data_IF_801447564893
#
_entry.id   IF_801447564893
#
_cell.length_a   1.000
_cell.length_b   1.000
_cell.length_c   1.000
_cell.angle_alpha   90.00
_cell.angle_beta   90.00
_cell.angle_gamma   90.00
#
_symmetry.space_group_name_H-M   'P 1'
#
loop_
_entity.id
_entity.type
_entity.pdbx_description
1 polymer ?
#
# COMPACT_ATOMS: atom_id res chain seq x y z
N UNK A 1 42.94 19.17 20.65
CA UNK A 1 42.13 19.79 19.45
C UNK A 1 42.03 18.78 19.00
N UNK A 2 40.54 17.98 19.32
CA UNK A 2 39.71 17.29 19.25
C UNK A 2 39.10 18.11 17.71
N UNK A 3 39.04 17.40 16.25
CA UNK A 3 38.68 17.58 15.22
C UNK A 3 36.73 17.31 15.32
N UNK A 4 35.88 18.89 14.95
CA UNK A 4 34.60 18.35 15.18
C UNK A 4 33.99 17.62 13.66
N UNK A 5 33.81 16.32 13.87
CA UNK A 5 33.29 15.54 13.19
C UNK A 5 32.05 16.07 12.37
N UNK A 6 31.53 16.65 11.28
CA UNK A 6 30.96 17.21 10.35
C UNK A 6 29.57 16.61 10.69
N UNK A 7 29.00 17.49 11.13
CA UNK A 7 27.38 17.43 11.32
C UNK A 7 26.62 16.31 10.66
N UNK A 8 25.84 15.04 10.59
CA UNK A 8 25.73 14.22 9.69
C UNK A 8 24.29 14.93 8.73
N UNK A 9 24.85 14.75 7.68
CA UNK A 9 23.89 15.44 6.74
C UNK A 9 22.56 14.90 6.97
N UNK A 10 21.55 15.36 7.22
CA UNK A 10 19.87 15.44 6.95
C UNK A 10 19.74 14.62 5.33
N UNK A 11 19.53 13.41 5.95
CA UNK A 11 18.55 12.30 4.69
C UNK A 11 18.08 12.73 4.22
N UNK A 12 18.53 13.80 2.79
CA UNK A 12 17.73 14.35 1.67
C UNK A 12 16.87 12.91 1.32
N UNK A 13 16.36 12.48 1.50
CA UNK A 13 15.92 11.70 0.08
C UNK A 13 16.01 12.10 -1.37
N UNK A 14 16.46 11.53 -2.16
CA UNK A 14 17.21 11.96 -3.57
C UNK A 14 15.47 12.41 -4.30
N UNK A 15 15.45 13.69 -4.12
CA UNK A 15 14.17 14.26 -4.67
C UNK A 15 14.45 13.90 -6.53
N UNK A 16 13.57 13.14 -6.61
CA UNK A 16 13.83 12.37 -7.68
C UNK A 16 13.24 13.60 -9.15
N UNK A 17 13.46 14.25 -9.49
CA UNK A 17 13.06 15.45 -10.19
C UNK A 17 13.94 14.83 -11.51
N UNK A 18 15.15 14.62 -11.35
CA UNK A 18 15.80 14.11 -13.05
C UNK A 18 15.78 12.85 -13.36
N UNK A 19 15.00 12.03 -13.02
CA UNK A 19 14.84 10.60 -13.97
C UNK A 19 13.81 10.53 -14.44
N UNK A 20 12.55 11.03 -14.14
CA UNK A 20 11.44 11.00 -15.33
C UNK A 20 11.36 11.91 -16.34
N UNK A 21 12.40 13.47 -16.33
CA UNK A 21 12.23 14.01 -17.18
C UNK A 21 13.39 13.19 -19.00
N UNK A 22 14.22 12.32 -18.24
CA UNK A 22 15.26 11.70 -19.04
C UNK A 22 14.57 10.48 -19.87
N UNK A 23 13.46 10.21 -19.68
CA UNK A 23 12.81 9.04 -20.70
C UNK A 23 11.49 9.26 -21.15
N UNK A 24 11.58 8.89 -22.20
CA UNK A 24 10.60 9.52 -23.45
C UNK A 24 9.41 8.94 -23.19
N UNK A 25 8.43 9.83 -23.33
CA UNK A 25 7.14 9.38 -23.07
C UNK A 25 6.78 7.87 -23.52
N UNK A 26 6.06 6.96 -22.65
CA UNK A 26 5.93 5.86 -23.26
C UNK A 26 5.20 5.22 -24.18
N UNK A 27 4.04 6.49 -24.55
CA UNK A 27 3.43 7.26 -25.62
C UNK A 27 4.20 6.88 -27.54
N UNK A 28 5.64 7.07 -27.03
CA UNK A 28 6.58 7.82 -28.43
C UNK A 28 7.02 6.24 -28.25
N UNK A 29 6.85 5.41 -27.48
CA UNK A 29 7.73 4.36 -27.95
C UNK A 29 7.37 3.16 -29.05
N UNK A 30 7.85 2.50 -30.26
CA UNK A 30 7.20 1.12 -30.23
C UNK A 30 6.95 -0.07 -29.53
N UNK A 31 5.68 -0.56 -30.07
CA UNK A 31 4.94 -1.70 -29.60
C UNK A 31 6.43 -2.68 -28.94
N UNK A 32 7.40 -3.39 -29.77
CA UNK A 32 8.53 -3.52 -29.23
C UNK A 32 9.19 -2.81 -27.68
N UNK A 33 9.17 -1.79 -27.93
CA UNK A 33 10.01 -0.97 -26.81
C UNK A 33 9.26 -0.70 -25.41
N UNK A 34 7.88 -1.20 -25.48
CA UNK A 34 6.96 -1.32 -24.66
C UNK A 34 7.17 -2.60 -23.79
N UNK A 35 7.28 -3.41 -24.66
CA UNK A 35 7.54 -4.81 -24.33
C UNK A 35 8.90 -5.02 -23.92
N UNK A 36 9.53 -4.41 -23.96
CA UNK A 36 11.40 -4.10 -23.68
C UNK A 36 11.08 -3.87 -22.61
N UNK A 37 10.21 -2.22 -22.48
CA UNK A 37 9.99 -1.81 -20.28
C UNK A 37 9.14 -2.95 -19.76
N UNK A 38 8.47 -3.83 -20.06
CA UNK A 38 7.92 -4.85 -19.40
C UNK A 38 8.66 -5.76 -18.84
N UNK A 39 9.66 -6.77 -19.77
CA UNK A 39 10.42 -7.05 -19.50
C UNK A 39 11.62 -6.90 -18.43
N UNK A 40 11.83 -5.53 -18.58
CA UNK A 40 12.95 -5.22 -17.68
C UNK A 40 12.33 -4.82 -16.50
N UNK A 41 10.89 -3.91 -16.36
CA UNK A 41 10.39 -3.94 -15.16
C UNK A 41 10.27 -5.15 -14.50
N UNK A 42 9.56 -6.46 -15.30
CA UNK A 42 10.12 -7.33 -14.81
C UNK A 42 10.82 -8.44 -13.94
N UNK A 43 12.29 -8.25 -14.46
CA UNK A 43 13.49 -8.20 -14.05
C UNK A 43 13.96 -7.65 -12.76
N UNK A 44 13.67 -6.15 -12.95
CA UNK A 44 13.79 -5.53 -11.73
C UNK A 44 13.53 -5.65 -10.93
N UNK A 45 11.89 -6.17 -10.52
CA UNK A 45 10.85 -5.89 -9.41
C UNK A 45 11.76 -7.65 -8.60
N UNK A 46 12.24 -8.78 -9.19
CA UNK A 46 12.89 -9.66 -8.98
C UNK A 46 13.87 -9.47 -7.97
N UNK A 47 14.46 -8.62 -8.64
CA UNK A 47 16.42 -7.94 -8.20
C UNK A 47 15.79 -7.49 -6.31
N UNK A 48 14.76 -6.21 -7.31
CA UNK A 48 14.37 -5.19 -5.97
C UNK A 48 13.65 -6.29 -4.58
N UNK A 49 13.26 -6.81 -5.02
CA UNK A 49 12.02 -8.09 -3.72
C UNK A 49 13.57 -8.71 -3.27
N UNK A 50 14.67 -9.12 -3.79
CA UNK A 50 15.24 -10.04 -3.34
C UNK A 50 16.39 -9.53 -2.51
N UNK A 51 16.45 -8.02 -2.88
CA UNK A 51 17.38 -7.09 -2.05
C UNK A 51 16.78 -6.44 -0.85
N UNK A 52 15.28 -6.11 -0.92
CA UNK A 52 14.25 -6.00 0.15
C UNK A 52 14.21 -6.89 1.45
N UNK A 53 13.90 -8.61 0.97
CA UNK A 53 14.12 -9.76 1.61
C UNK A 53 15.74 -9.60 2.28
N UNK A 54 16.80 -9.60 1.49
CA UNK A 54 17.38 -9.39 2.48
C UNK A 54 18.12 -8.30 3.18
N UNK A 55 17.70 -7.07 2.77
CA UNK A 55 17.40 -5.96 4.32
C UNK A 55 16.93 -6.31 5.11
N UNK A 56 15.49 -7.23 5.08
CA UNK A 56 15.35 -7.22 6.47
C UNK A 56 15.69 -8.62 7.21
N UNK A 57 16.56 -9.40 6.68
CA UNK A 57 17.19 -10.30 7.47
C UNK A 57 18.54 -10.21 8.11
N UNK A 58 18.85 -8.79 7.84
CA UNK A 58 19.98 -8.69 8.41
C UNK A 58 19.83 -7.11 9.01
N UNK A 59 18.49 -6.67 9.63
CA UNK A 59 18.21 -5.80 10.21
C UNK A 59 18.14 -6.48 11.24
N UNK A 60 18.74 -5.69 12.72
CA UNK A 60 18.61 -6.26 14.08
C UNK A 60 18.07 -4.57 14.49
N UNK A 61 17.97 -4.18 14.19
CA UNK A 61 17.71 -2.40 14.71
C UNK A 61 16.48 -2.73 15.35
N UNK A 62 15.97 -2.66 16.39
CA UNK A 62 14.18 -2.16 16.72
C UNK A 62 14.13 -0.45 16.49
N UNK A 63 15.02 0.19 16.12
CA UNK A 63 14.71 1.76 16.19
C UNK A 63 13.63 1.72 14.43
N UNK A 64 12.69 2.33 15.24
CA UNK A 64 12.17 2.68 13.82
C UNK A 64 12.47 3.47 12.91
N UNK A 65 12.19 3.30 11.53
CA UNK A 65 12.48 3.73 10.67
C UNK A 65 11.35 4.72 9.36
N UNK A 66 11.79 5.79 9.24
CA UNK A 66 10.58 6.57 8.37
C UNK A 66 10.33 5.63 7.25
N UNK A 67 9.00 5.31 6.80
CA UNK A 67 8.08 4.43 6.32
C UNK A 67 7.93 5.21 5.16
N UNK A 68 7.74 4.78 3.88
CA UNK A 68 7.66 5.47 2.59
C UNK A 68 6.35 6.13 2.73
N UNK A 69 5.18 5.46 3.16
CA UNK A 69 3.86 5.92 3.32
C UNK A 69 4.19 7.53 4.51
N UNK A 70 4.90 7.52 5.30
CA UNK A 70 4.78 8.59 5.92
C UNK A 70 5.52 9.78 5.36
N UNK A 71 6.68 9.18 4.97
CA UNK A 71 7.04 10.19 4.06
C UNK A 71 6.58 10.62 2.53
N UNK A 72 5.45 9.78 1.82
CA UNK A 72 4.54 10.40 1.16
C UNK A 72 3.56 11.45 1.90
N UNK A 73 3.21 11.22 3.13
CA UNK A 73 2.15 12.13 3.66
C UNK A 73 2.47 13.52 3.51
N UNK A 74 3.79 13.86 4.27
CA UNK A 74 4.42 14.62 4.35
C UNK A 74 4.70 15.64 3.03
N UNK A 75 5.09 14.54 2.02
CA UNK A 75 5.09 15.49 0.71
C UNK A 75 4.18 15.70 0.37
N UNK A 76 3.18 15.08 0.12
CA UNK A 76 1.57 15.56 -0.24
C UNK A 76 0.92 16.63 0.69
N UNK A 77 1.09 16.94 2.02
CA UNK A 77 0.71 18.07 2.78
C UNK A 77 1.98 19.42 2.59
N UNK A 78 3.00 19.19 1.81
CA UNK A 78 4.01 20.23 1.34
C UNK A 78 3.43 20.68 0.13
N UNK A 79 3.17 19.71 -1.05
CA UNK A 79 2.73 19.94 -2.41
C UNK A 79 1.69 20.79 -2.39
N UNK A 80 0.43 20.37 -1.55
CA UNK A 80 -1.13 20.81 -1.34
C UNK A 80 -1.10 21.88 -1.00
N UNK A 81 0.18 21.99 0.37
CA UNK A 81 -0.05 24.11 0.71
C UNK A 81 0.86 24.35 0.27
N UNK A 82 1.52 24.10 -0.93
CA UNK A 82 1.99 24.78 -2.30
C UNK A 82 1.12 25.29 -3.69
N UNK A 83 0.09 24.68 -2.74
CA UNK A 83 -1.07 24.89 -4.43
C UNK A 83 -1.04 23.74 -5.30
N UNK A 84 -0.45 22.60 -5.13
CA UNK A 84 0.06 22.35 -6.39
C UNK A 84 -1.25 20.81 -6.78
N UNK A 85 -1.64 21.01 -7.81
CA UNK A 85 -2.88 19.72 -7.96
C UNK A 85 -2.28 18.35 -8.03
N UNK A 86 -3.11 17.54 -8.08
CA UNK A 86 -2.44 16.36 -7.72
C UNK A 86 -2.40 15.68 -8.61
N UNK A 87 -2.38 15.42 -9.97
CA UNK A 87 -1.46 15.62 -11.12
C UNK A 87 0.13 15.54 -11.19
N UNK A 88 0.12 17.09 -10.87
CA UNK A 88 1.20 17.47 -10.99
C UNK A 88 2.44 17.03 -9.80
N UNK A 89 1.15 16.51 -8.23
CA UNK A 89 1.91 16.02 -7.02
C UNK A 89 2.91 14.72 -7.66
N UNK A 90 1.78 13.65 -8.21
CA UNK A 90 2.25 12.75 -8.58
C UNK A 90 3.68 12.45 -9.56
N UNK A 91 3.61 13.36 -10.08
CA UNK A 91 5.07 14.14 -10.88
C UNK A 91 5.80 14.24 -10.47
N UNK A 92 6.04 15.40 -9.93
CA UNK A 92 7.19 16.03 -9.35
C UNK A 92 7.15 15.40 -7.59
N UNK A 93 6.60 14.53 -7.15
CA UNK A 93 6.72 13.77 -5.63
C UNK A 93 6.32 12.25 -6.01
N UNK A 94 7.33 11.68 -6.35
CA UNK A 94 6.72 10.13 -7.11
C UNK A 94 6.80 9.33 -5.96
N UNK A 95 7.42 9.93 -4.46
CA UNK A 95 7.12 9.60 -3.12
C UNK A 95 5.57 9.10 -3.14
N UNK A 96 4.91 10.25 -3.54
CA UNK A 96 3.13 9.90 -2.87
C UNK A 96 2.60 8.48 -3.51
N UNK A 97 3.13 7.87 -4.30
CA UNK A 97 2.59 6.55 -5.32
C UNK A 97 2.95 5.57 -4.42
N UNK A 98 3.48 5.74 -3.05
CA UNK A 98 3.56 4.95 -1.59
C UNK A 98 1.92 4.83 -1.44
N UNK A 99 0.98 5.97 -1.63
CA UNK A 99 -0.26 6.04 -1.22
C UNK A 99 -1.24 5.31 -1.67
N UNK A 100 -0.91 5.04 -3.06
CA UNK A 100 -1.79 4.23 -3.97
C UNK A 100 -1.70 2.98 -3.87
N UNK A 101 -2.36 2.28 -4.37
CA UNK A 101 -2.19 1.13 -5.12
C UNK A 101 -1.35 1.09 -6.18
N UNK A 102 -0.58 -0.08 -7.04
CA UNK A 102 -0.08 -0.42 -8.29
C UNK A 102 -1.64 -0.76 -8.92
N UNK A 103 -1.87 -0.12 -10.26
CA UNK A 103 -2.80 -0.75 -10.76
C UNK A 103 -2.64 -0.34 -12.72
N UNK A 104 -3.42 -1.40 -13.52
CA UNK A 104 -3.66 -1.25 -14.91
C UNK A 104 -4.75 -0.39 -15.19
N UNK A 105 -4.64 0.75 -15.36
CA UNK A 105 -5.99 1.80 -15.88
C UNK A 105 -5.87 3.42 -15.15
N UNK A 106 -6.47 3.81 -15.26
CA UNK A 106 -6.33 5.54 -14.89
C UNK A 106 -5.80 5.80 -13.32
N UNK A 107 -4.85 6.85 -13.31
CA UNK A 107 -4.36 6.99 -11.95
C UNK A 107 -5.02 7.01 -10.88
N UNK A 108 -4.76 6.18 -9.77
CA UNK A 108 -5.64 6.57 -8.58
C UNK A 108 -5.19 7.91 -7.89
N UNK A 109 -6.60 8.14 -7.16
CA UNK A 109 -6.74 9.42 -6.56
C UNK A 109 -6.16 9.59 -5.23
N UNK A 110 -4.98 10.69 -4.68
CA UNK A 110 -4.57 10.79 -3.88
C UNK A 110 -5.19 10.82 -3.12
N UNK A 111 -4.91 10.62 -1.40
CA UNK A 111 -6.17 10.32 -0.51
C UNK A 111 -6.22 12.24 -0.20
N UNK A 112 -7.97 12.35 0.08
CA UNK A 112 -7.95 13.60 0.23
C UNK A 112 -7.82 14.67 1.14
N UNK A 113 -7.66 14.52 2.57
CA UNK A 113 -7.23 15.17 3.67
C UNK A 113 -5.86 14.97 4.02
N UNK A 114 -5.17 15.47 3.85
CA UNK A 114 -3.86 15.64 4.55
C UNK A 114 -3.52 16.37 5.82
N UNK A 115 -3.82 15.99 6.82
CA UNK A 115 -3.52 16.91 7.71
C UNK A 115 -1.94 17.42 8.06
N UNK A 116 -1.70 18.66 9.08
CA UNK A 116 -0.43 18.62 9.03
C UNK A 116 0.52 17.18 9.45
N UNK A 117 1.30 17.01 8.57
CA UNK A 117 2.00 15.94 8.46
C UNK A 117 3.33 16.45 8.59
N UNK A 118 4.38 15.75 9.43
CA UNK A 118 5.22 16.80 9.50
C UNK A 118 6.50 14.93 9.15
N UNK A 119 7.46 14.99 8.37
CA UNK A 119 8.63 14.11 8.56
C UNK A 119 8.90 13.65 9.27
N UNK A 120 9.26 11.93 9.44
CA UNK A 120 10.12 11.76 10.67
C UNK A 120 11.56 12.01 10.98
N UNK A 121 11.57 12.88 12.06
CA UNK A 121 12.69 13.29 12.43
C UNK A 121 13.62 12.47 13.36
N UNK A 122 14.62 12.53 13.33
CA UNK A 122 15.61 11.02 14.14
C UNK A 122 16.74 10.42 13.74
N UNK A 123 17.63 10.08 13.93
CA UNK A 123 18.16 9.23 13.63
C UNK A 123 18.01 7.58 13.44
N UNK A 124 18.20 7.27 11.90
CA UNK A 124 17.63 5.92 11.44
C UNK A 124 18.72 5.06 11.16
N UNK A 125 18.26 3.96 11.55
CA UNK A 125 19.44 2.60 10.50
C UNK A 125 19.02 2.53 9.27
N UNK A 126 21.07 3.07 8.59
CA UNK A 126 21.10 2.93 7.26
C UNK A 126 20.25 1.70 6.27
N UNK A 127 20.58 0.54 6.79
CA UNK A 127 19.66 -0.57 6.21
C UNK A 127 18.26 -0.40 6.63
N UNK A 128 17.44 -0.09 7.90
CA UNK A 128 15.88 0.12 7.48
C UNK A 128 15.38 1.52 6.60
N UNK A 129 16.40 1.96 6.35
CA UNK A 129 15.92 3.62 5.36
C UNK A 129 16.82 2.92 3.68
N UNK A 130 17.59 1.88 3.70
CA UNK A 130 17.72 1.24 2.33
C UNK A 130 16.81 0.06 2.09
N UNK A 131 15.86 -0.28 3.06
CA UNK A 131 15.03 -1.10 2.46
C UNK A 131 13.25 -0.63 2.32
N UNK A 132 13.10 0.77 2.91
CA UNK A 132 12.01 1.61 2.77
C UNK A 132 12.37 2.51 1.14
N UNK A 133 13.51 2.23 0.84
CA UNK A 133 13.91 2.82 -0.20
C UNK A 133 13.75 2.14 -1.31
N UNK A 134 14.15 0.38 -1.34
CA UNK A 134 13.74 -0.19 -2.11
C UNK A 134 12.08 -0.38 -2.22
N UNK A 135 11.50 -0.83 -1.13
CA UNK A 135 9.94 -0.96 -1.33
C UNK A 135 9.15 0.21 -2.23
N UNK A 136 9.63 1.47 -1.71
CA UNK A 136 9.22 2.96 -2.97
C UNK A 136 9.57 2.07 -4.32
N UNK A 137 11.07 1.44 -4.72
CA UNK A 137 11.53 1.52 -6.00
C UNK A 137 10.76 0.40 -6.63
N UNK A 138 10.52 -0.73 -5.93
CA UNK A 138 8.98 -1.56 -6.59
C UNK A 138 7.84 -1.05 -6.94
N UNK A 139 7.23 0.08 -5.97
CA UNK A 139 6.39 0.73 -6.04
C UNK A 139 6.14 1.41 -7.71
N UNK A 140 7.13 2.01 -8.00
CA UNK A 140 7.79 2.65 -8.96
C UNK A 140 8.14 1.99 -10.07
N UNK A 141 8.36 0.75 -9.97
CA UNK A 141 8.88 -0.06 -11.32
C UNK A 141 7.59 -0.64 -11.76
N UNK A 142 6.69 -1.10 -10.32
CA UNK A 142 5.15 -1.46 -11.13
C UNK A 142 4.44 -0.34 -11.71
N UNK A 143 4.43 1.03 -11.35
CA UNK A 143 3.93 2.09 -12.03
C UNK A 143 4.26 1.99 -13.29
N UNK A 144 5.27 1.95 -13.54
CA UNK A 144 6.17 2.02 -14.74
C UNK A 144 5.49 1.01 -15.70
N UNK A 145 5.70 -0.62 -15.18
CA UNK A 145 4.75 -1.71 -15.89
C UNK A 145 3.42 -1.24 -15.58
N UNK A 146 2.81 -0.89 -15.21
CA UNK A 146 1.41 -0.65 -15.36
C UNK A 146 0.87 0.32 -16.89
N UNK A 147 1.96 1.38 -16.81
CA UNK A 147 1.29 2.15 -17.78
C UNK A 147 1.95 1.79 -18.88
N UNK A 148 3.11 0.76 -19.55
CA UNK A 148 3.48 0.10 -20.52
C UNK A 148 2.53 -0.50 -20.63
N UNK A 149 1.60 -1.35 -20.00
CA UNK A 149 1.09 -2.57 -20.07
C UNK A 149 -0.70 -1.58 -20.67
N UNK A 150 -0.94 -0.75 -19.76
CA UNK A 150 -1.89 0.39 -20.65
C UNK A 150 -1.79 0.72 -21.37
N UNK A 151 -0.67 1.20 -22.33
CA UNK A 151 -0.21 1.90 -22.93
C UNK A 151 -0.78 0.75 -24.65
N UNK A 152 -0.25 -0.28 -23.88
CA UNK A 152 -0.29 -1.36 -25.55
C UNK A 152 -1.42 -1.51 -25.55
N UNK A 153 -2.34 -1.56 -24.27
CA UNK A 153 -4.03 -1.75 -23.90
C UNK A 153 -4.47 -0.94 -25.20
N UNK A 154 -4.19 0.23 -24.69
CA UNK A 154 -4.72 1.43 -25.63
C UNK A 154 -4.61 0.77 -27.07
N UNK A 155 -3.26 0.59 -27.65
CA UNK A 155 -3.39 -0.05 -29.26
C UNK A 155 -4.07 -1.00 -29.48
N UNK A 156 -3.81 -1.97 -28.46
CA UNK A 156 -4.97 -3.15 -28.83
C UNK A 156 -6.48 -2.53 -29.02
N UNK A 157 -6.89 -2.20 -27.99
CA UNK A 157 -8.58 -1.52 -28.30
C UNK A 157 -8.67 -0.79 -29.29
N UNK A 158 -7.62 0.14 -29.96
CA UNK A 158 -7.48 1.08 -31.31
C UNK A 158 -7.94 -0.03 -32.16
N UNK A 159 -7.05 -1.12 -32.06
CA UNK A 159 -7.01 -2.03 -33.04
C UNK A 159 -8.26 -3.08 -33.30
N UNK A 160 -9.42 -3.16 -32.37
CA UNK A 160 -10.24 -3.84 -32.27
C UNK A 160 -10.28 -5.40 -31.68
N UNK A 161 -8.66 -5.60 -31.35
CA UNK A 161 -8.76 -6.93 -30.57
C UNK A 161 -9.02 -6.90 -28.64
N UNK A 162 -8.81 -5.64 -27.70
CA UNK A 162 -9.65 -5.66 -26.46
C UNK A 162 -10.62 -4.47 -26.66
N UNK A 163 -11.70 -5.30 -25.94
CA UNK A 163 -12.61 -4.39 -25.26
C UNK A 163 -12.92 -2.99 -25.01
N UNK A 164 -11.92 -2.56 -24.04
CA UNK A 164 -11.39 -1.63 -22.85
C UNK A 164 -9.62 -1.83 -22.90
N UNK A 165 -8.92 -0.73 -22.91
CA UNK A 165 -7.42 -0.86 -22.45
C UNK A 165 -7.06 -1.82 -21.47
N UNK A 166 -8.09 -1.14 -20.25
CA UNK A 166 -7.74 -2.13 -18.78
C UNK A 166 -7.79 -4.00 -19.11
N UNK A 167 -8.47 -4.36 -19.89
CA UNK A 167 -8.40 -5.68 -20.36
C UNK A 167 -7.19 -6.36 -20.68
N UNK A 168 -6.39 -5.35 -20.80
CA UNK A 168 -4.98 -6.34 -20.82
C UNK A 168 -4.51 -6.69 -19.44
N UNK A 169 -5.47 -6.37 -18.31
CA UNK A 169 -5.03 -7.16 -17.40
C UNK A 169 -5.31 -8.39 -17.07
N UNK A 170 -6.15 -8.73 -17.62
CA UNK A 170 -6.73 -10.72 -18.02
C UNK A 170 -5.69 -11.45 -18.79
N UNK A 171 -4.74 -10.54 -19.24
CA UNK A 171 -3.60 -11.25 -20.02
C UNK A 171 -1.91 -11.50 -19.59
N UNK A 172 -1.54 -12.60 -19.59
CA UNK A 172 -0.28 -12.96 -19.28
C UNK A 172 0.90 -12.54 -19.98
N UNK A 173 2.03 -12.20 -19.65
CA UNK A 173 2.76 -11.57 -19.98
C UNK A 173 3.26 -12.01 -21.20
N UNK A 174 3.19 -13.38 -21.50
CA UNK A 174 3.51 -13.89 -22.97
C UNK A 174 2.62 -14.00 -23.95
N UNK A 175 1.15 -13.73 -23.40
CA UNK A 175 0.23 -13.78 -23.92
C UNK A 175 -0.21 -12.30 -24.51
N UNK A 176 0.51 -11.33 -23.78
CA UNK A 176 0.37 -9.58 -24.11
C UNK A 176 1.15 -9.39 -25.21
N UNK A 177 2.44 -10.34 -25.45
CA UNK A 177 3.13 -10.45 -25.99
C UNK A 177 2.79 -10.29 -27.80
N UNK A 178 1.86 -11.56 -27.66
CA UNK A 178 1.32 -12.49 -28.88
C UNK A 178 0.16 -11.87 -29.59
N UNK A 179 -0.48 -11.31 -28.57
CA UNK A 179 -1.47 -10.02 -28.73
C UNK A 179 -1.27 -9.03 -29.51
N UNK A 180 0.28 -8.18 -28.85
CA UNK A 180 1.21 -6.89 -29.35
C UNK A 180 1.93 -7.45 -30.82
N UNK A 181 1.70 -8.10 -31.03
CA UNK A 181 3.27 -8.58 -31.79
C UNK A 181 2.29 -9.73 -33.16
N UNK A 182 1.45 -10.32 -33.03
CA UNK A 182 0.37 -10.97 -33.69
C UNK A 182 -1.00 -11.19 -34.02
N UNK A 183 -1.31 -10.18 -33.06
CA UNK A 183 -2.84 -9.74 -32.86
C UNK A 183 -3.26 -10.74 -32.87
N UNK A 184 -2.77 -11.72 -31.88
CA UNK A 184 -3.62 -13.43 -31.43
C UNK A 184 -3.77 -13.39 -29.91
N UNK A 185 -5.35 -13.48 -29.49
CA UNK A 185 -5.65 -13.58 -27.96
C UNK A 185 -5.85 -15.18 -28.04
N UNK A 186 -5.77 -14.90 -26.63
CA UNK A 186 -6.41 -16.36 -26.17
C UNK A 186 -7.40 -16.67 -27.02
N UNK A 187 -7.84 -18.20 -26.83
CA UNK A 187 -9.32 -18.70 -27.07
C UNK A 187 -10.03 -18.55 -26.18
N UNK A 188 -9.68 -18.76 -24.75
CA UNK A 188 -10.40 -18.62 -23.56
C UNK A 188 -10.61 -17.49 -22.87
N UNK A 189 -9.73 -15.84 -23.84
CA UNK A 189 -9.89 -14.89 -23.85
C UNK A 189 -11.31 -13.78 -22.93
N UNK A 190 -12.56 -14.13 -24.14
CA UNK A 190 -13.80 -13.83 -23.75
C UNK A 190 -14.38 -13.98 -22.47
N UNK A 191 -13.89 -15.35 -21.99
CA UNK A 191 -14.49 -16.13 -20.47
C UNK A 191 -13.66 -15.43 -19.71
N UNK A 192 -12.64 -14.64 -19.34
CA UNK A 192 -11.93 -14.37 -18.47
C UNK A 192 -12.44 -13.47 -17.69
N UNK A 193 -12.95 -13.40 -16.50
CA UNK A 193 -13.01 -12.28 -15.45
C UNK A 193 -11.71 -11.61 -15.26
N UNK A 194 -11.91 -10.30 -14.57
CA UNK A 194 -10.70 -9.94 -13.14
C UNK A 194 -11.06 -10.99 -12.28
N UNK A 195 -9.64 -11.68 -11.68
CA UNK A 195 -9.84 -12.32 -10.65
C UNK A 195 -10.28 -11.75 -9.39
N UNK A 196 -11.09 -11.78 -8.60
CA UNK A 196 -11.85 -11.16 -7.52
C UNK A 196 -10.67 -11.72 -6.48
N UNK A 197 -10.17 -10.68 -6.11
CA UNK A 197 -9.32 -10.61 -4.84
C UNK A 197 -9.85 -12.01 -3.95
N UNK A 198 -8.52 -13.33 -3.61
CA UNK A 198 -8.89 -14.01 -2.89
C UNK A 198 -8.23 -13.39 -1.50
N UNK A 199 -8.84 -14.08 -0.63
CA UNK A 199 -8.84 -13.88 1.01
C UNK A 199 -7.84 -14.69 1.30
N UNK A 200 -6.60 -13.96 1.36
CA UNK A 200 -5.79 -14.39 1.69
C UNK A 200 -5.67 -15.53 3.15
N UNK A 201 -5.49 -16.44 3.03
CA UNK A 201 -5.10 -16.85 4.66
C UNK A 201 -4.20 -16.35 5.67
N UNK A 202 -4.64 -15.66 6.50
CA UNK A 202 -3.65 -15.22 7.48
C UNK A 202 -2.39 -15.70 8.05
N UNK A 203 -2.11 -16.74 7.75
CA UNK A 203 -1.25 -17.99 7.77
C UNK A 203 -1.17 -19.16 7.05
N UNK A 204 0.07 -19.47 6.34
CA UNK A 204 0.26 -20.36 5.41
C UNK A 204 1.47 -20.93 5.65
N UNK A 205 1.32 -22.62 5.35
CA UNK A 205 2.81 -23.54 5.22
C UNK A 205 2.77 -23.54 3.58
N UNK A 206 4.27 -24.30 3.27
CA UNK A 206 4.01 -24.62 1.72
C UNK A 206 3.98 -26.14 2.35
N UNK A 207 3.32 -27.20 1.61
CA UNK A 207 3.23 -28.76 1.27
C UNK A 207 3.62 -28.81 -0.17
N UNK A 208 4.29 -29.60 -0.01
CA UNK A 208 4.85 -29.76 -1.72
C UNK A 208 5.33 -28.86 -3.15
N UNK A 209 5.75 -27.58 -2.17
CA UNK A 209 5.68 -26.43 -3.06
C UNK A 209 4.40 -25.17 -2.87
N UNK A 210 3.30 -26.12 -2.80
CA UNK A 210 1.99 -25.29 -2.58
C UNK A 210 1.69 -24.99 -1.48
N UNK A 211 1.32 -23.29 -1.55
CA UNK A 211 1.12 -22.67 0.05
C UNK A 211 -0.74 -23.47 0.65
N UNK A 212 -0.42 -23.92 1.40
CA UNK A 212 -1.74 -24.69 2.32
C UNK A 212 -2.36 -23.43 3.07
N UNK A 213 -3.31 -23.15 3.40
CA UNK A 213 -3.87 -22.05 4.38
C UNK A 213 -3.76 -23.04 5.64
N UNK A 214 -3.17 -22.88 7.16
CA UNK A 214 -3.19 -23.41 8.21
C UNK A 214 -4.33 -23.22 8.84
N UNK A 215 -5.05 -23.92 9.33
CA UNK A 215 -6.56 -24.04 10.13
C UNK A 215 -5.80 -23.77 11.20
N UNK A 216 -5.96 -22.35 11.65
CA UNK A 216 -5.88 -22.07 13.25
C UNK A 216 -6.84 -22.71 13.89
N UNK A 217 -6.76 -23.16 15.62
CA UNK A 217 -7.61 -23.18 16.44
C UNK A 217 -8.68 -22.13 16.53
N UNK A 218 -9.77 -22.30 16.56
CA UNK A 218 -10.80 -20.57 16.30
C UNK A 218 -10.47 -20.14 17.72
N UNK A 219 -9.16 -18.77 17.16
CA UNK A 219 -9.70 -17.88 18.03
C UNK A 219 -10.63 -17.62 18.98
N UNK A 220 -11.00 -16.98 19.72
CA UNK A 220 -12.26 -16.71 20.26
C UNK A 220 -12.73 -15.64 19.47
N UNK A 221 -13.85 -15.53 19.24
CA UNK A 221 -14.43 -14.86 18.31
C UNK A 221 -14.10 -13.19 18.22
N UNK A 222 -14.05 -12.94 19.33
CA UNK A 222 -13.99 -11.77 19.87
C UNK A 222 -12.30 -11.04 19.82
N UNK A 223 -11.45 -11.97 19.05
CA UNK A 223 -9.94 -11.08 19.36
C UNK A 223 -9.29 -11.22 17.88
N UNK A 224 -8.67 -10.01 17.21
CA UNK A 224 -7.87 -10.63 16.05
C UNK A 224 -6.00 -10.33 16.12
N UNK A 225 -5.84 -10.13 15.24
CA UNK A 225 -3.70 -10.01 15.88
C UNK A 225 -4.11 -8.30 15.99
N UNK A 226 -3.17 -8.14 17.87
CA UNK A 226 -2.75 -6.82 17.56
C UNK A 226 -1.74 -6.35 16.62
N UNK A 227 -1.43 -5.29 16.20
CA UNK A 227 -0.82 -4.41 15.32
C UNK A 227 0.43 -3.73 15.68
N UNK A 228 0.07 -3.54 16.92
CA UNK A 228 0.34 -1.94 17.79
C UNK A 228 -0.01 -1.21 17.95
N UNK A 229 0.07 0.08 18.69
CA UNK A 229 -0.64 1.43 18.73
C UNK A 229 -1.36 1.45 20.50
N UNK A 230 -1.11 0.87 21.32
CA UNK A 230 -1.38 0.61 22.55
C UNK A 230 -2.77 0.29 22.40
N UNK A 231 -3.88 0.83 23.52
CA UNK A 231 -5.50 0.69 23.66
C UNK A 231 -6.21 2.11 22.94
N UNK A 232 -7.32 1.88 23.04
CA UNK A 232 -8.20 3.03 22.28
C UNK A 232 -9.45 2.45 22.32
N UNK A 233 -10.76 3.80 22.50
CA UNK A 233 -11.64 3.44 22.59
C UNK A 233 -12.30 4.52 22.09
N UNK A 234 -13.47 4.23 20.99
CA UNK A 234 -14.22 5.13 20.40
C UNK A 234 -15.08 4.69 19.41
N UNK A 235 -16.28 5.35 18.98
CA UNK A 235 -17.34 5.05 18.17
C UNK A 235 -17.13 4.31 16.71
N UNK A 236 -17.28 2.89 16.32
CA UNK A 236 -17.30 2.66 15.80
C UNK A 236 -17.63 3.17 14.05
N UNK A 237 -17.05 3.51 13.14
CA UNK A 237 -17.35 4.32 12.13
C UNK A 237 -16.71 3.01 10.78
N UNK A 238 -17.66 2.69 9.71
CA UNK A 238 -18.42 1.74 9.03
C UNK A 238 -17.98 2.71 7.51
N UNK A 239 -16.80 2.65 6.60
CA UNK A 239 -16.87 3.86 5.66
C UNK A 239 -15.56 4.47 5.04
N UNK A 240 -15.92 5.50 4.40
CA UNK A 240 -15.05 6.76 3.88
C UNK A 240 -15.43 7.93 4.75
N UNK A 241 -14.55 8.62 5.18
CA UNK A 241 -13.84 9.77 6.02
C UNK A 241 -14.63 9.70 7.12
N UNK A 242 -13.84 9.20 7.93
CA UNK A 242 -14.17 8.47 9.44
C UNK A 242 -14.20 10.03 10.26
N UNK A 243 -15.29 10.00 11.31
CA UNK A 243 -14.89 11.17 12.01
C UNK A 243 -13.40 11.31 13.03
N UNK A 244 -13.20 12.42 13.43
CA UNK A 244 -11.77 12.25 14.33
C UNK A 244 -12.30 11.79 15.50
N UNK A 245 -11.43 10.54 16.03
CA UNK A 245 -11.72 9.69 16.98
C UNK A 245 -12.76 8.69 16.93
N UNK A 246 -12.92 8.31 16.16
CA UNK A 246 -13.49 6.95 15.75
C UNK A 246 -12.81 6.02 15.69
N UNK A 247 -13.05 4.56 15.66
CA UNK A 247 -12.72 3.39 15.67
C UNK A 247 -13.09 3.04 14.06
N UNK A 248 -12.21 3.11 13.70
CA UNK A 248 -12.27 2.80 11.80
C UNK A 248 -12.58 1.29 11.75
N UNK A 249 -13.44 0.29 11.49
CA UNK A 249 -13.77 -0.92 10.72
C UNK A 249 -13.91 -1.10 9.22
N UNK A 250 -12.86 -1.96 8.92
CA UNK A 250 -12.72 -2.11 7.25
C UNK A 250 -12.33 -3.75 7.09
N UNK A 251 -12.96 -3.69 5.59
CA UNK A 251 -12.62 -5.21 5.42
C UNK A 251 -11.09 -5.58 5.27
N UNK A 252 -10.34 -4.52 4.36
CA UNK A 252 -8.88 -4.64 4.49
C UNK A 252 -8.26 -3.36 4.58
N UNK A 253 -6.67 -2.93 4.95
CA UNK A 253 -6.41 -2.23 5.03
C UNK A 253 -5.67 -1.44 3.98
N UNK A 254 -6.58 -0.65 3.17
CA UNK A 254 -6.42 0.31 2.09
C UNK A 254 -5.19 1.00 2.21
N UNK A 255 -4.32 1.36 1.95
CA UNK A 255 -3.03 2.55 2.26
C UNK A 255 -3.97 3.99 1.78
N UNK A 256 -5.03 4.40 0.79
CA UNK A 256 -5.77 5.35 0.45
C UNK A 256 -6.25 6.05 2.10
N UNK A 257 -6.29 4.54 3.28
CA UNK A 257 -6.74 5.46 4.54
C UNK A 257 -5.61 5.95 5.38
N UNK A 258 -4.42 5.87 4.67
CA UNK A 258 -3.15 6.51 5.35
C UNK A 258 -3.52 8.16 5.91
N UNK A 259 -4.12 9.12 5.22
CA UNK A 259 -4.79 10.15 5.64
C UNK A 259 -5.48 10.46 6.85
N UNK A 260 -6.01 9.41 7.13
CA UNK A 260 -7.34 9.31 8.14
C UNK A 260 -6.54 8.99 9.76
N UNK A 261 -5.64 7.88 9.33
CA UNK A 261 -5.02 7.00 10.63
C UNK A 261 -4.45 8.24 11.62
N UNK A 262 -3.88 9.30 11.60
CA UNK A 262 -3.64 10.16 12.48
C UNK A 262 -4.74 10.78 13.68
N UNK A 263 -6.47 10.57 12.69
CA UNK A 263 -7.51 11.43 13.73
C UNK A 263 -7.87 10.32 13.89
N UNK A 264 -7.64 8.81 14.02
CA UNK A 264 -8.96 7.91 14.60
C UNK A 264 -7.95 7.44 15.80
N UNK A 265 -9.18 6.81 16.76
CA UNK A 265 -8.96 6.39 18.43
C UNK A 265 -8.51 4.79 18.10
N UNK A 266 -8.81 4.46 16.69
CA UNK A 266 -8.49 3.09 16.34
C UNK A 266 -8.84 2.39 15.07
N UNK A 267 -8.30 1.49 14.72
CA UNK A 267 -8.28 0.92 13.65
C UNK A 267 -8.35 -0.68 13.37
N UNK A 268 -9.54 -1.20 13.22
CA UNK A 268 -9.90 -2.94 12.99
C UNK A 268 -10.04 -3.00 11.55
N UNK A 269 -9.47 -4.40 11.20
CA UNK A 269 -9.58 -5.05 9.69
C UNK A 269 -9.75 -6.35 10.35
N UNK A 270 -10.76 -6.82 9.15
CA UNK A 270 -11.22 -8.28 8.81
C UNK A 270 -9.94 -9.07 8.17
N UNK A 271 -9.11 -8.41 7.36
CA UNK A 271 -7.97 -9.04 6.93
C UNK A 271 -6.81 -7.84 6.73
N UNK A 272 -5.90 -8.59 7.01
CA UNK A 272 -4.34 -7.62 6.74
C UNK A 272 -3.38 -8.36 8.05
N UNK A 273 -2.02 -8.00 7.32
CA UNK A 273 -0.86 -7.98 8.32
C UNK A 273 -0.85 -7.03 9.36
N UNK A 274 -0.47 -7.30 10.49
CA UNK A 274 0.37 -6.48 11.61
C UNK A 274 1.76 -5.84 10.68
N UNK A 275 2.49 -6.04 9.60
CA UNK A 275 3.31 -5.47 8.92
C UNK A 275 2.91 -4.72 7.90
N UNK A 276 1.77 -4.63 7.38
CA UNK A 276 1.47 -3.66 6.34
C UNK A 276 1.86 -2.44 6.77
N UNK A 277 2.01 -1.57 5.86
CA UNK A 277 2.15 -0.08 5.68
C UNK A 277 1.66 0.78 6.55
N UNK A 278 -0.16 0.26 6.29
CA UNK A 278 -0.57 1.37 7.01
C UNK A 278 -1.19 0.77 8.85
N UNK A 279 -0.22 -0.41 9.00
CA UNK A 279 -0.75 -0.52 10.84
C UNK A 279 0.73 -0.52 11.07
N UNK A 280 2.18 -0.58 10.48
CA UNK A 280 3.21 0.35 10.64
C UNK A 280 2.90 1.75 11.14
N UNK A 281 2.22 2.82 10.09
CA UNK A 281 1.93 4.04 9.94
C UNK A 281 0.88 4.33 11.36
N UNK A 282 0.01 3.29 11.62
CA UNK A 282 -0.83 3.61 12.88
C UNK A 282 -0.17 3.59 14.23
N UNK A 283 0.60 2.84 14.44
CA UNK A 283 1.62 2.42 15.32
C UNK A 283 2.74 3.35 15.11
N UNK A 284 3.42 3.72 14.78
CA UNK A 284 3.92 5.46 14.72
C UNK A 284 3.71 6.76 14.98
N UNK A 285 1.83 6.74 14.80
CA UNK A 285 1.16 8.04 15.13
C UNK A 285 0.66 7.50 16.65
N UNK A 286 0.61 6.23 17.59
CA UNK A 286 0.41 6.37 18.65
C UNK A 286 -1.64 5.05 18.64
N UNK A 287 -2.00 4.41 17.09
CA UNK A 287 -3.23 4.44 17.25
C UNK A 287 -2.95 3.22 17.15
N UNK A 288 -4.19 2.69 17.82
CA UNK A 288 -4.28 1.19 17.70
C UNK A 288 -4.54 0.04 17.00
N UNK A 289 -4.21 -0.67 16.56
CA UNK A 289 -4.76 -1.35 15.51
C UNK A 289 -4.44 -3.08 15.54
N UNK A 290 -5.67 -3.49 15.00
CA UNK A 290 -6.15 -4.96 15.23
C UNK A 290 -6.58 -5.65 13.96
N UNK A 291 -5.99 -6.41 13.17
CA UNK A 291 -6.14 -7.20 12.24
C UNK A 291 -6.59 -8.24 12.10
N UNK A 292 -7.35 -9.32 10.91
CA UNK A 292 -7.78 -10.24 11.01
C UNK A 292 -8.78 -10.62 11.82
N UNK A 293 -9.58 -9.68 12.55
CA UNK A 293 -10.48 -9.90 13.28
C UNK A 293 -11.97 -10.55 12.88
N UNK A 294 -12.37 -11.20 12.76
CA UNK A 294 -13.17 -11.75 11.68
C UNK A 294 -14.47 -11.54 11.85
N UNK A 295 -15.32 -11.04 10.42
CA UNK A 295 -16.70 -10.50 9.94
C UNK A 295 -16.67 -9.45 11.19
N UNK A 296 -15.37 -8.29 11.23
CA UNK A 296 -15.71 -7.27 12.10
C UNK A 296 -16.67 -6.22 11.76
N UNK A 297 -17.05 -5.83 9.86
CA UNK A 297 -18.14 -5.07 9.70
C UNK A 297 -19.45 -5.83 10.08
N UNK A 298 -19.79 -6.44 10.02
CA UNK A 298 -21.02 -6.98 10.62
C UNK A 298 -20.97 -7.54 12.18
N UNK A 299 -20.36 -7.89 12.70
CA UNK A 299 -20.10 -7.67 14.11
C UNK A 299 -20.09 -6.55 15.34
N UNK A 300 -19.48 -5.35 14.86
CA UNK A 300 -18.85 -4.52 15.73
C UNK A 300 -19.99 -3.28 14.33
N UNK A 301 -21.73 -2.91 14.90
CA UNK A 301 -22.62 -2.31 14.91
C UNK A 301 -21.50 -1.48 14.20
N UNK A 302 -22.09 0.14 13.20
CA UNK A 302 -21.42 1.38 13.04
C UNK A 302 -22.69 2.30 14.40
N UNK A 303 -21.80 2.76 14.24
CA UNK A 303 -22.61 3.73 15.73
C UNK A 303 -21.94 3.33 17.47
N UNK A 304 -21.36 1.79 17.57
CA UNK A 304 -21.43 1.34 18.78
C UNK A 304 -19.99 2.00 19.11
N UNK A 305 -19.90 1.81 20.85
CA UNK A 305 -18.99 2.27 21.43
C UNK A 305 -17.91 0.75 21.51
N UNK A 306 -16.44 1.02 20.75
CA UNK A 306 -15.77 -0.08 21.43
C UNK A 306 -14.51 0.37 21.48
N UNK A 307 -13.88 -0.50 22.96
CA UNK A 307 -12.49 -0.70 23.40
C UNK A 307 -11.38 -1.51 22.30
N UNK A 308 -10.58 -1.41 21.55
CA UNK A 308 -9.36 -2.28 21.25
C UNK A 308 -8.07 -2.18 21.73
N UNK A 309 -7.74 -3.30 21.83
CA UNK A 309 -5.70 -3.45 22.75
C UNK A 309 -4.91 -4.21 21.17
N UNK A 310 -4.47 -2.92 20.53
CA UNK A 310 -3.45 -2.93 19.21
C UNK A 310 -2.26 -3.92 19.76
N UNK A 311 -2.32 -4.29 21.11
CA UNK A 311 -0.76 -5.32 21.53
C UNK A 311 -1.41 -6.93 21.41
N UNK A 312 -2.84 -6.73 22.30
CA UNK A 312 -3.02 -8.19 22.52
C UNK A 312 -3.99 -8.40 21.36
N UNK A 313 -4.94 -7.93 20.68
CA UNK A 313 -5.99 -7.86 19.77
C UNK A 313 -7.30 -8.02 19.87
N UNK A 314 -7.31 -7.33 21.22
CA UNK A 314 -8.58 -8.27 21.92
C UNK A 314 -9.41 -6.69 21.36
N UNK A 315 -10.84 -6.69 21.15
CA UNK A 315 -11.67 -6.09 20.58
C UNK A 315 -13.09 -6.35 21.97
N UNK A 316 -13.63 -5.50 22.07
CA UNK A 316 -14.57 -5.57 23.27
C UNK A 316 -16.02 -4.11 23.20
N UNK A 317 -16.96 -4.65 23.34
CA UNK A 317 -17.94 -3.39 22.52
C UNK A 317 -18.19 -3.26 24.08
N UNK A 318 -18.35 -1.72 24.49
CA UNK A 318 -18.64 -1.36 25.45
C UNK A 318 -20.50 -0.81 25.28
N UNK A 319 -21.03 -1.66 26.29
CA UNK A 319 -22.49 -1.48 26.60
C UNK A 319 -22.58 -0.06 27.17
N UNK A 320 -24.02 0.45 26.12
CA UNK A 320 -24.39 1.61 26.65
C UNK A 320 -24.76 2.17 28.26
N UNK A 321 -24.03 2.52 29.65
CA UNK A 321 -24.65 2.87 30.43
C UNK A 321 -26.40 3.28 30.80
N UNK A 322 -26.94 2.55 30.62
CA UNK A 322 -28.12 2.50 31.43
C UNK A 322 -28.33 3.57 32.46
N UNK A 323 -28.01 5.01 32.02
CA UNK A 323 -28.43 5.88 32.68
C UNK A 323 -29.70 5.46 33.62
N UNK A 324 -30.24 5.18 35.23
CA UNK A 324 -30.91 5.09 35.86
C UNK A 324 -31.38 6.69 36.21
N UNK A 325 -32.66 7.05 35.12
CA UNK A 325 -32.93 7.99 35.81
C UNK A 325 -33.99 8.26 37.10
#
# INVERSE_FOLDING_TARGET
RAAALPEPARPTWPRGHRHRAAAPPLRHLGTSGLLDVLHHTATALTAVHGYEALAGMLLRDDRPAPTAAAMALAALAEARAAGLADDRIAEEYPVVLALTPPRIGPPAALPGAVLESTAPEGEFAELAVAREALRLRARWIQELAARAALEIGERLTSAGLLPEPEAVALLRLAELRRAATHRALPADFADRAAPEPLAVPTEFRFADGVPVAVARAARSADHGVGAGGGSGRGVVHIGHRPPPGSVLVVRHLDPRLAAEVPRLAGLIAETGSPLSHLAILAREHGVPVVVGYPDATRRLPDGAEVELDGRTGAVRIVPESMEVR
#
